data_IF_323183790343
#
_entry.id   IF_323183790343
#
_cell.length_a   1.000
_cell.length_b   1.000
_cell.length_c   1.000
_cell.angle_alpha   90.00
_cell.angle_beta   90.00
_cell.angle_gamma   90.00
#
_symmetry.space_group_name_H-M   'P 1'
#
loop_
_entity.id
_entity.type
_entity.pdbx_description
1 polymer ?
#
# COMPACT_ATOMS: atom_id res chain seq x y z
N UNK A 1 -35.13 11.29 46.10
CA UNK A 1 -35.39 9.85 45.20
C UNK A 1 -34.94 10.72 44.42
N UNK A 2 -34.79 9.41 43.06
CA UNK A 2 -34.54 10.38 41.53
C UNK A 2 -34.10 11.75 40.62
N UNK A 3 -33.02 11.61 40.24
CA UNK A 3 -32.13 12.71 39.29
C UNK A 3 -33.19 12.30 38.07
N UNK A 4 -33.18 13.56 37.66
CA UNK A 4 -33.75 14.10 36.35
C UNK A 4 -32.19 14.56 36.05
N UNK A 5 -31.15 14.10 35.56
CA UNK A 5 -30.59 14.80 34.15
C UNK A 5 -30.90 16.17 33.86
N UNK A 6 -30.41 17.41 33.99
CA UNK A 6 -30.18 18.61 33.44
C UNK A 6 -29.37 19.15 33.00
N UNK A 7 -29.69 18.98 31.38
CA UNK A 7 -28.09 20.16 30.93
C UNK A 7 -26.72 19.52 30.81
N UNK A 8 -26.42 18.99 30.23
CA UNK A 8 -24.89 19.58 30.22
C UNK A 8 -24.30 19.87 28.56
N UNK A 9 -24.23 21.23 29.09
CA UNK A 9 -23.87 22.25 28.47
C UNK A 9 -23.34 22.68 27.09
N UNK A 10 -22.75 22.73 26.13
CA UNK A 10 -22.02 22.61 25.23
C UNK A 10 -20.52 23.74 25.17
N UNK A 11 -20.00 23.47 24.59
CA UNK A 11 -18.78 24.26 24.18
C UNK A 11 -17.99 24.69 25.40
N UNK A 12 -16.93 24.85 25.14
CA UNK A 12 -15.58 26.16 24.80
C UNK A 12 -14.93 25.54 23.74
N UNK A 13 -14.86 25.59 22.45
CA UNK A 13 -13.65 25.83 21.32
C UNK A 13 -13.08 27.49 21.43
N UNK A 14 -11.85 27.74 22.11
CA UNK A 14 -10.75 28.50 21.73
C UNK A 14 -10.63 28.19 20.46
N UNK A 15 -11.07 29.46 19.27
CA UNK A 15 -10.05 29.05 18.21
C UNK A 15 -8.43 29.96 18.04
N UNK A 16 -7.99 29.35 17.27
CA UNK A 16 -6.72 30.05 16.77
C UNK A 16 -7.21 29.54 15.23
N UNK A 17 -7.18 31.11 14.43
CA UNK A 17 -7.70 30.74 13.37
C UNK A 17 -6.03 30.74 12.12
N UNK A 18 -5.13 29.76 11.90
CA UNK A 18 -4.68 30.17 10.80
C UNK A 18 -4.89 28.65 10.00
N UNK A 19 -5.65 28.73 9.13
CA UNK A 19 -5.82 28.45 7.76
C UNK A 19 -5.23 26.77 7.19
N UNK A 20 -6.40 25.53 6.88
CA UNK A 20 -7.43 25.49 6.45
C UNK A 20 -8.05 24.55 6.35
N UNK A 21 -9.58 24.04 6.24
CA UNK A 21 -10.27 22.86 6.02
C UNK A 21 -9.75 21.68 6.27
N UNK A 22 -9.80 20.64 7.15
CA UNK A 22 -10.91 19.13 7.31
C UNK A 22 -11.73 19.05 8.69
N UNK A 23 -12.39 18.10 8.60
CA UNK A 23 -13.41 18.39 9.67
C UNK A 23 -13.39 18.25 10.90
N UNK A 24 -13.73 18.66 11.54
CA UNK A 24 -13.52 18.54 13.40
C UNK A 24 -13.41 16.92 14.27
N UNK A 25 -12.26 16.37 14.03
CA UNK A 25 -11.45 16.12 14.89
C UNK A 25 -10.39 16.57 15.64
N UNK A 26 -10.25 16.94 16.78
CA UNK A 26 -9.55 17.55 17.18
C UNK A 26 -7.60 16.94 17.26
N UNK A 27 -7.09 17.33 15.83
CA UNK A 27 -5.63 16.62 15.89
C UNK A 27 -4.63 17.50 16.15
N UNK A 28 -4.09 17.95 17.06
CA UNK A 28 -2.88 18.21 16.80
C UNK A 28 -1.56 18.16 16.40
N UNK A 29 -1.63 18.19 15.48
CA UNK A 29 -0.31 17.29 14.22
C UNK A 29 0.52 18.40 14.25
N UNK A 30 2.10 18.47 14.48
CA UNK A 30 3.07 18.72 13.94
C UNK A 30 3.76 18.23 13.02
N UNK A 31 3.98 19.02 11.69
CA UNK A 31 4.08 18.08 10.67
C UNK A 31 5.43 19.06 10.23
N UNK A 32 6.47 18.56 10.00
CA UNK A 32 8.42 18.72 9.10
C UNK A 32 8.16 17.50 8.28
N UNK A 33 8.24 17.93 7.31
CA UNK A 33 8.28 17.35 6.09
C UNK A 33 7.51 15.74 6.11
N UNK A 34 8.85 14.87 5.75
CA UNK A 34 8.28 13.52 6.28
C UNK A 34 8.03 13.05 7.55
N UNK A 35 7.96 13.65 8.75
CA UNK A 35 7.74 13.58 10.00
C UNK A 35 6.73 14.08 10.41
N UNK A 36 5.47 13.29 10.91
CA UNK A 36 4.48 14.10 11.86
C UNK A 36 3.96 13.83 13.40
N UNK A 37 3.84 14.19 13.58
CA UNK A 37 3.36 14.10 15.44
C UNK A 37 1.91 14.37 15.22
N UNK A 38 0.74 13.44 15.69
CA UNK A 38 -0.68 13.28 16.12
C UNK A 38 -0.59 13.26 17.33
N UNK A 39 -1.62 14.24 17.99
CA UNK A 39 -2.07 13.97 19.31
C UNK A 39 -3.50 13.79 19.57
N UNK A 40 -3.94 12.78 20.03
CA UNK A 40 -5.33 12.34 19.84
C UNK A 40 -5.91 12.15 21.79
N UNK A 41 -6.67 13.19 21.84
CA UNK A 41 -7.29 13.55 23.65
C UNK A 41 -9.03 13.90 23.44
N UNK A 42 -9.84 14.00 24.27
CA UNK A 42 -9.80 12.66 24.88
C UNK A 42 -9.45 11.15 24.94
N UNK A 43 -8.83 10.22 25.44
CA UNK A 43 -9.50 8.72 24.94
C UNK A 43 -9.97 8.24 25.97
N UNK A 44 -10.82 7.09 26.14
CA UNK A 44 -11.39 6.29 27.44
C UNK A 44 -10.17 5.33 27.55
N UNK A 45 -10.06 5.57 29.47
CA UNK A 45 -9.05 4.48 29.87
C UNK A 45 -8.67 3.22 29.31
N UNK A 46 -7.78 3.30 28.79
CA UNK A 46 -6.69 1.53 28.26
C UNK A 46 -7.69 1.53 26.48
N UNK A 47 -7.80 2.71 26.01
CA UNK A 47 -8.11 2.74 24.62
C UNK A 47 -6.93 3.65 23.57
N UNK A 48 -5.96 4.20 24.67
CA UNK A 48 -4.16 4.59 24.15
C UNK A 48 -4.17 3.46 23.57
N UNK A 49 -3.77 2.06 24.37
CA UNK A 49 -2.81 1.05 24.22
C UNK A 49 -3.46 0.61 22.57
N UNK A 50 -4.73 -0.03 22.83
CA UNK A 50 -5.73 -0.93 21.55
C UNK A 50 -5.39 0.23 20.18
N UNK A 51 -5.78 1.72 20.34
CA UNK A 51 -6.15 2.12 19.70
C UNK A 51 -4.74 2.71 18.33
N UNK A 52 -3.41 2.77 19.92
CA UNK A 52 -1.99 3.03 19.14
C UNK A 52 -1.31 1.50 18.34
N UNK A 53 -1.84 0.55 19.18
CA UNK A 53 -1.25 -0.71 18.50
C UNK A 53 -1.83 -1.22 17.07
N UNK A 54 -3.17 -0.80 16.85
CA UNK A 54 -4.44 -1.89 15.79
C UNK A 54 -3.76 -0.07 14.64
N UNK A 55 -3.65 0.95 14.99
CA UNK A 55 -3.01 2.13 13.65
C UNK A 55 -1.57 1.66 13.58
N UNK A 56 -0.97 1.70 14.35
CA UNK A 56 0.72 0.68 13.86
C UNK A 56 0.82 -0.31 13.51
N UNK A 57 -0.37 -1.12 13.47
CA UNK A 57 -0.05 -2.33 12.48
C UNK A 57 -0.66 -2.09 11.05
N UNK A 58 -1.67 -1.18 10.98
CA UNK A 58 -2.06 -0.99 9.89
C UNK A 58 -1.30 0.02 9.23
N UNK A 59 -0.70 1.37 9.45
CA UNK A 59 0.34 1.59 8.99
C UNK A 59 1.37 0.91 8.17
N UNK A 60 2.16 0.18 9.05
CA UNK A 60 3.13 -0.65 8.40
C UNK A 60 2.85 -1.94 7.78
N UNK A 61 2.13 -2.50 7.62
CA UNK A 61 0.87 -3.50 6.43
C UNK A 61 0.18 -3.50 5.44
N UNK A 62 -0.71 -2.32 5.44
CA UNK A 62 -2.21 -2.10 4.76
C UNK A 62 -2.16 -0.90 4.09
N UNK A 63 -1.07 -0.17 4.06
CA UNK A 63 -1.22 0.70 3.00
C UNK A 63 -0.80 0.90 1.65
N UNK A 64 -1.45 0.98 0.49
CA UNK A 64 -1.17 1.06 -0.58
C UNK A 64 -0.20 1.97 -0.93
N UNK A 65 0.95 1.48 -1.84
CA UNK A 65 2.07 1.79 -2.82
C UNK A 65 2.85 1.20 -3.38
N UNK A 66 3.76 1.70 -4.09
CA UNK A 66 4.18 1.43 -5.46
C UNK A 66 5.89 1.23 -5.30
N UNK A 67 6.41 0.14 -6.54
CA UNK A 67 7.27 -1.04 -6.00
C UNK A 67 7.49 -1.30 -7.49
N UNK A 68 9.02 -1.31 -7.68
CA UNK A 68 9.53 -2.65 -8.40
C UNK A 68 9.36 -3.74 -8.85
N UNK A 69 8.94 -4.45 -9.73
CA UNK A 69 8.59 -6.01 -9.60
C UNK A 69 8.90 -6.88 -10.72
N UNK A 70 9.51 -6.42 -11.17
CA UNK A 70 10.27 -7.29 -12.50
C UNK A 70 11.47 -6.16 -13.21
N UNK A 71 12.25 -6.80 -13.58
CA UNK A 71 13.23 -5.84 -14.15
C UNK A 71 13.60 -6.68 -15.70
N UNK A 72 14.57 -6.28 -16.94
CA UNK A 72 14.57 -6.41 -17.80
C UNK A 72 15.99 -5.75 -18.36
N UNK A 73 16.58 -6.45 -18.09
CA UNK A 73 18.63 -5.87 -18.73
C UNK A 73 18.80 -6.43 -19.79
N UNK A 74 19.44 -5.70 -21.05
CA UNK A 74 20.20 -6.09 -21.99
C UNK A 74 21.22 -6.33 -21.61
N UNK A 75 21.24 -7.71 -22.28
CA UNK A 75 22.75 -8.57 -22.17
C UNK A 75 22.78 -9.79 -20.87
N UNK A 76 21.73 -9.41 -19.89
CA UNK A 76 21.34 -10.37 -18.63
C UNK A 76 20.72 -11.27 -19.12
N UNK A 77 21.12 -12.44 -18.73
CA UNK A 77 19.87 -13.97 -18.63
C UNK A 77 19.35 -13.85 -17.51
N UNK A 78 20.32 -13.80 -16.18
CA UNK A 78 19.74 -13.44 -14.77
C UNK A 78 20.79 -13.06 -13.86
N UNK A 79 20.58 -13.34 -12.64
CA UNK A 79 20.29 -11.97 -11.30
C UNK A 79 22.36 -11.72 -11.13
N UNK A 80 22.92 -13.15 -11.47
CA UNK A 80 24.43 -13.29 -10.67
C UNK A 80 25.19 -12.54 -12.38
N UNK A 81 25.20 -12.21 -13.49
CA UNK A 81 26.00 -11.86 -14.00
C UNK A 81 26.10 -10.27 -13.12
N UNK A 82 27.34 -10.28 -14.56
CA UNK A 82 28.28 -8.71 -14.00
C UNK A 82 27.83 -7.82 -15.75
N UNK A 83 27.61 -6.98 -15.56
CA UNK A 83 27.27 -5.99 -16.92
C UNK A 83 28.41 -5.26 -17.29
N UNK A 84 29.11 -5.19 -18.78
CA UNK A 84 30.79 -4.68 -18.76
C UNK A 84 30.15 -3.42 -18.88
N UNK A 85 31.23 -2.45 -18.19
CA UNK A 85 31.00 -1.10 -18.37
C UNK A 85 30.48 -0.52 -17.46
N UNK A 86 29.68 -1.70 -16.23
CA UNK A 86 29.06 -0.98 -14.89
C UNK A 86 30.27 -1.62 -13.67
N UNK A 87 29.99 -0.25 -12.62
CA UNK A 87 31.32 -0.73 -11.50
C UNK A 87 30.21 -2.13 -10.65
N UNK A 88 29.14 -1.55 -10.76
CA UNK A 88 28.18 -2.39 -9.91
C UNK A 88 27.70 -4.27 -10.01
N UNK A 89 27.42 -4.93 -9.90
CA UNK A 89 27.23 -6.50 -10.45
C UNK A 89 25.32 -6.00 -10.21
N UNK A 90 24.89 -6.76 -10.37
CA UNK A 90 23.51 -7.50 -11.16
C UNK A 90 22.70 -7.15 -10.12
N UNK A 91 23.13 -7.79 -8.47
CA UNK A 91 22.82 -8.16 -7.41
C UNK A 91 22.63 -6.70 -6.32
N UNK A 92 23.68 -6.10 -6.29
CA UNK A 92 23.91 -4.82 -5.86
C UNK A 92 22.91 -3.61 -6.53
N UNK A 93 22.87 -3.77 -8.23
CA UNK A 93 21.82 -3.05 -9.10
C UNK A 93 20.35 -3.14 -8.33
N UNK A 94 20.28 -4.49 -8.12
CA UNK A 94 18.65 -4.42 -7.79
C UNK A 94 18.47 -4.37 -6.41
N UNK A 95 19.25 -4.48 -5.46
CA UNK A 95 19.48 -3.81 -3.94
C UNK A 95 18.89 -1.97 -4.06
N UNK A 96 19.78 -1.43 -4.73
CA UNK A 96 19.34 -0.07 -5.50
C UNK A 96 18.16 0.36 -5.93
N UNK A 97 17.87 -0.76 -6.43
CA UNK A 97 16.47 -0.20 -7.41
C UNK A 97 15.07 -0.79 -6.52
N UNK A 98 15.50 -1.42 -5.52
CA UNK A 98 14.94 -1.92 -4.36
C UNK A 98 14.41 -0.44 -3.53
N UNK A 99 15.53 0.24 -3.14
CA UNK A 99 15.50 1.22 -2.40
C UNK A 99 15.06 2.69 -3.24
N UNK A 100 14.61 2.75 -4.36
CA UNK A 100 13.19 3.69 -5.37
C UNK A 100 12.37 3.69 -4.68
N UNK A 101 11.45 4.57 -5.38
CA UNK A 101 10.42 4.93 -4.35
C UNK A 101 9.38 6.22 -5.71
N UNK A 102 8.66 4.87 -5.97
CA UNK A 102 7.62 5.76 -7.27
C UNK A 102 6.35 6.04 -6.67
N UNK A 103 5.75 6.80 -6.96
CA UNK A 103 3.94 7.07 -7.15
C UNK A 103 3.26 7.05 -8.08
N UNK A 104 2.58 6.10 -8.43
CA UNK A 104 1.88 5.89 -9.27
C UNK A 104 0.58 6.36 -9.14
N UNK A 105 0.12 7.11 -10.96
CA UNK A 105 -1.40 7.45 -10.12
C UNK A 105 -2.47 6.82 -10.70
N UNK A 106 -1.69 5.37 -11.98
CA UNK A 106 -2.79 4.49 -12.40
C UNK A 106 -2.90 3.53 -11.54
N UNK A 107 -3.79 2.18 -11.99
CA UNK A 107 -3.15 1.08 -11.15
C UNK A 107 -2.91 0.23 -11.87
N UNK A 108 -2.96 0.29 -12.90
CA UNK A 108 -2.04 -0.74 -14.08
C UNK A 108 -0.83 -0.35 -13.95
N UNK A 109 0.12 -1.59 -14.37
CA UNK A 109 1.39 -1.79 -14.21
C UNK A 109 1.95 -1.14 -15.19
N UNK A 110 2.77 -0.11 -14.81
CA UNK A 110 3.80 0.61 -15.54
C UNK A 110 5.36 0.63 -15.79
N UNK A 111 5.51 0.45 -16.90
CA UNK A 111 6.85 -0.14 -17.22
C UNK A 111 7.55 1.65 -17.63
N UNK A 112 8.69 1.52 -16.62
CA UNK A 112 9.85 3.09 -16.60
C UNK A 112 11.50 2.17 -17.49
N UNK A 113 12.39 3.23 -18.42
CA UNK A 113 13.23 2.89 -18.89
C UNK A 113 14.26 3.73 -18.02
N UNK A 114 15.59 3.14 -18.11
CA UNK A 114 16.69 3.90 -18.07
C UNK A 114 17.83 3.19 -19.24
N UNK A 115 17.77 4.34 -19.41
CA UNK A 115 18.69 4.44 -21.02
C UNK A 115 19.74 5.48 -20.64
N UNK A 116 21.04 4.92 -20.15
CA UNK A 116 22.23 5.65 -19.88
C UNK A 116 23.46 5.25 -20.96
N UNK A 117 24.16 6.09 -21.15
CA UNK A 117 25.74 5.91 -21.47
C UNK A 117 26.79 6.53 -20.64
N UNK A 118 27.65 5.71 -20.50
CA UNK A 118 29.21 6.54 -19.15
C UNK A 118 30.10 7.21 -20.02
N UNK A 119 31.03 7.66 -19.32
CA UNK A 119 31.03 7.64 -17.80
C UNK A 119 30.31 8.79 -17.39
N UNK A 120 29.12 8.03 -16.04
CA UNK A 120 27.72 8.58 -15.92
C UNK A 120 27.24 7.87 -14.84
N UNK A 121 27.64 8.92 -13.40
CA UNK A 121 26.29 8.28 -12.51
C UNK A 121 25.16 8.10 -12.73
N UNK A 122 24.64 7.25 -12.85
CA UNK A 122 22.84 6.71 -13.09
C UNK A 122 22.41 6.57 -11.54
N UNK A 123 21.25 7.94 -11.64
CA UNK A 123 20.75 8.51 -10.35
C UNK A 123 18.73 7.50 -10.86
N UNK A 124 18.43 7.84 -10.28
CA UNK A 124 17.09 7.85 -10.24
C UNK A 124 16.51 8.84 -10.83
N UNK A 125 16.75 9.95 -10.96
CA UNK A 125 16.06 10.59 -12.13
C UNK A 125 16.67 10.62 -13.62
N UNK A 126 17.62 9.86 -14.14
CA UNK A 126 17.61 9.97 -14.80
C UNK A 126 16.38 8.29 -15.91
N UNK A 127 15.66 8.23 -14.97
CA UNK A 127 14.26 7.26 -15.89
C UNK A 127 13.65 8.06 -16.68
N UNK A 128 12.85 7.40 -17.51
CA UNK A 128 12.43 8.01 -18.39
C UNK A 128 10.75 7.40 -17.90
N UNK A 129 10.05 7.93 -17.32
CA UNK A 129 9.28 7.99 -16.65
C UNK A 129 7.82 7.85 -17.70
N UNK A 130 6.97 7.28 -17.83
CA UNK A 130 5.40 7.26 -18.51
C UNK A 130 4.76 8.51 -18.05
N UNK A 131 3.29 8.96 -18.29
CA UNK A 131 2.71 9.90 -17.76
C UNK A 131 1.42 9.33 -16.61
N UNK A 132 1.85 9.70 -15.20
CA UNK A 132 1.27 8.98 -14.47
C UNK A 132 2.07 8.32 -13.41
N UNK A 133 3.81 8.34 -13.85
CA UNK A 133 4.52 7.54 -13.09
C UNK A 133 5.46 8.70 -12.46
N UNK A 134 5.71 8.67 -11.33
CA UNK A 134 6.73 9.85 -10.51
C UNK A 134 7.51 8.89 -9.63
N UNK A 135 8.82 9.83 -9.70
CA UNK A 135 10.17 9.31 -9.06
C UNK A 135 9.98 10.48 -7.91
N UNK A 136 9.83 9.73 -6.49
CA UNK A 136 10.17 10.79 -4.94
C UNK A 136 11.71 10.82 -5.21
N UNK A 137 12.42 9.70 -4.48
CA UNK A 137 13.58 9.95 -4.10
C UNK A 137 14.86 10.30 -5.91
N UNK A 138 15.35 11.35 -6.67
CA UNK A 138 15.68 11.42 -7.88
C UNK A 138 17.06 11.27 -7.42
N UNK A 139 17.38 11.53 -6.47
CA UNK A 139 19.31 11.58 -6.13
C UNK A 139 19.33 9.80 -5.67
N UNK A 140 18.68 8.69 -5.57
CA UNK A 140 19.07 7.62 -5.16
C UNK A 140 20.21 7.03 -6.35
N UNK A 141 21.09 6.36 -5.92
CA UNK A 141 22.14 5.83 -6.54
C UNK A 141 21.20 4.43 -7.36
N UNK A 142 21.78 4.13 -8.63
CA UNK A 142 21.43 3.27 -9.60
C UNK A 142 22.87 2.37 -9.38
N UNK A 143 23.56 2.89 -9.83
CA UNK A 143 24.89 2.80 -10.84
C UNK A 143 25.81 3.51 -11.48
N UNK A 144 27.06 3.36 -10.95
CA UNK A 144 28.20 3.98 -11.74
C UNK A 144 29.00 3.49 -13.08
N UNK A 145 28.74 3.97 -14.62
CA UNK A 145 29.49 3.97 -15.63
C UNK A 145 30.40 4.45 -15.99
N UNK A 146 31.62 3.50 -16.42
CA UNK A 146 32.67 3.90 -16.95
C UNK A 146 32.85 3.85 -18.41
N UNK A 147 33.96 4.74 -18.53
CA UNK A 147 34.09 5.94 -20.22
C UNK A 147 33.67 3.67 -20.83
N UNK A 148 32.38 4.46 -21.90
CA UNK A 148 32.04 3.28 -22.88
C UNK A 148 31.18 2.37 -22.64
N UNK A 149 30.80 2.03 -21.01
CA UNK A 149 29.80 1.42 -20.78
C UNK A 149 27.94 2.12 -21.19
N UNK A 150 27.29 1.20 -21.30
CA UNK A 150 25.88 1.71 -21.34
C UNK A 150 24.97 0.37 -20.75
N UNK A 151 24.04 1.03 -20.10
CA UNK A 151 23.42 0.78 -19.32
C UNK A 151 21.74 0.95 -19.49
N UNK A 152 21.19 -0.22 -20.44
CA UNK A 152 19.54 -0.17 -21.00
C UNK A 152 18.98 -1.27 -20.07
N UNK A 153 17.90 -0.60 -19.44
CA UNK A 153 17.15 -1.21 -18.02
C UNK A 153 15.36 -0.61 -18.01
N UNK A 154 15.17 -1.88 -18.22
CA UNK A 154 13.32 -1.54 -18.14
C UNK A 154 12.78 -2.34 -16.92
N UNK A 155 12.12 -1.10 -16.44
CA UNK A 155 11.34 -1.73 -14.52
C UNK A 155 10.35 -1.47 -14.58
N UNK A 156 9.86 -3.07 -14.46
CA UNK A 156 7.84 -2.81 -14.37
C UNK A 156 7.79 -2.42 -12.85
N UNK A 157 6.52 -0.91 -12.75
CA UNK A 157 6.77 -0.66 -11.60
C UNK A 157 4.69 -0.79 -11.42
N UNK A 158 4.56 -1.14 -10.35
CA UNK A 158 2.93 -1.39 -10.18
C UNK A 158 2.63 -1.30 -8.32
N UNK A 159 1.25 -1.20 -8.17
CA UNK A 159 0.72 -0.97 -6.93
C UNK A 159 0.54 -2.02 -6.64
N UNK A 160 0.82 -2.27 -5.05
CA UNK A 160 0.84 -3.45 -4.09
C UNK A 160 0.44 -2.70 -2.70
N UNK A 161 0.45 -3.84 -1.74
CA UNK A 161 0.17 -3.59 -0.53
C UNK A 161 1.57 -4.31 0.11
N UNK A 162 2.05 -3.49 1.71
CA UNK A 162 2.73 -4.82 2.41
C UNK A 162 4.45 -4.81 1.70
N UNK A 163 4.83 -6.39 1.38
CA UNK A 163 5.53 -7.06 1.47
C UNK A 163 5.09 -8.20 0.14
N UNK A 164 5.93 -8.22 -1.26
CA UNK A 164 5.38 -9.34 -1.85
C UNK A 164 6.66 -9.91 -2.26
N UNK A 165 6.83 -11.16 -1.77
CA UNK A 165 8.52 -12.00 -2.08
C UNK A 165 8.22 -12.53 -3.37
N UNK A 166 9.27 -12.54 -3.89
CA UNK A 166 9.05 -13.39 -5.27
C UNK A 166 8.59 -14.64 -5.41
N UNK A 167 8.70 -15.62 -4.55
CA UNK A 167 8.32 -16.61 -4.83
C UNK A 167 6.74 -16.67 -4.66
N UNK A 168 6.09 -15.89 -4.36
CA UNK A 168 4.58 -15.88 -4.10
C UNK A 168 4.04 -15.59 -5.85
N UNK A 169 4.75 -15.16 -6.15
CA UNK A 169 4.47 -14.40 -8.19
C UNK A 169 4.46 -15.50 -8.83
N UNK A 170 5.00 -16.86 -9.11
CA UNK A 170 5.29 -17.87 -9.42
C UNK A 170 4.62 -18.13 -10.73
N UNK A 171 3.23 -17.86 -10.60
CA UNK A 171 2.18 -18.18 -11.88
C UNK A 171 2.27 -17.28 -13.02
N UNK A 172 3.10 -16.10 -12.66
CA UNK A 172 3.20 -15.17 -14.06
C UNK A 172 4.24 -16.11 -14.91
N UNK A 173 4.28 -16.33 -16.06
CA UNK A 173 5.49 -16.84 -17.20
C UNK A 173 6.03 -15.88 -17.55
N UNK A 174 6.90 -15.64 -16.82
CA UNK A 174 7.94 -14.41 -16.94
C UNK A 174 8.83 -14.79 -18.49
N UNK A 175 8.73 -13.78 -19.06
CA UNK A 175 9.68 -14.00 -20.17
C UNK A 175 11.44 -14.24 -20.06
N UNK A 176 11.87 -15.20 -21.35
CA UNK A 176 12.74 -15.18 -20.92
C UNK A 176 14.46 -13.88 -20.81
N UNK A 177 14.96 -14.06 -19.73
CA UNK A 177 15.64 -12.01 -19.62
C UNK A 177 15.02 -10.89 -18.61
N UNK A 178 13.55 -11.67 -18.03
CA UNK A 178 13.04 -10.51 -17.10
C UNK A 178 13.13 -11.42 -15.94
N UNK A 179 13.86 -10.72 -14.51
CA UNK A 179 14.11 -10.56 -13.37
C UNK A 179 13.14 -10.22 -12.52
N UNK A 180 12.30 -11.30 -11.92
CA UNK A 180 11.82 -11.26 -10.67
C UNK A 180 12.30 -10.20 -9.87
N UNK A 181 11.82 -9.34 -9.38
CA UNK A 181 12.74 -8.60 -7.49
C UNK A 181 11.39 -8.60 -6.45
N UNK A 182 11.63 -8.86 -5.62
CA UNK A 182 10.85 -9.00 -4.09
C UNK A 182 10.54 -7.10 -4.57
N UNK A 183 8.91 -7.03 -4.05
CA UNK A 183 8.59 -5.53 -3.93
C UNK A 183 7.92 -5.02 -2.40
N UNK A 184 8.91 -4.11 -2.04
CA UNK A 184 8.39 -3.38 -0.50
C UNK A 184 7.44 -2.21 -1.23
N UNK A 185 5.73 -2.61 -0.97
CA UNK A 185 4.78 -1.54 -1.20
C UNK A 185 4.42 -0.69 -0.18
N UNK A 186 5.05 -0.77 0.82
CA UNK A 186 4.97 0.24 2.61
C UNK A 186 5.65 1.75 1.85
N UNK A 187 4.72 2.50 2.47
CA UNK A 187 5.76 3.51 2.30
C UNK A 187 5.65 4.52 3.24
N UNK A 188 5.70 3.61 4.25
CA UNK A 188 5.99 4.12 5.99
C UNK A 188 7.64 3.28 6.59
N UNK A 189 8.49 4.21 6.64
CA UNK A 189 9.78 4.17 7.55
C UNK A 189 9.74 3.76 8.75
N UNK A 190 9.13 4.21 9.77
CA UNK A 190 8.97 4.38 11.04
C UNK A 190 7.63 4.58 11.77
N UNK A 191 7.36 3.81 12.77
CA UNK A 191 6.03 4.66 13.48
C UNK A 191 6.30 4.19 14.63
N UNK A 192 6.34 4.88 15.78
CA UNK A 192 5.94 5.15 17.08
C UNK A 192 5.17 5.47 18.03
N UNK A 193 4.27 5.55 18.79
CA UNK A 193 3.22 5.69 19.57
C UNK A 193 3.54 5.56 21.67
N UNK A 194 3.07 6.90 22.18
CA UNK A 194 3.06 7.31 23.62
C UNK A 194 2.02 7.05 23.86
N UNK A 195 1.53 6.60 25.08
CA UNK A 195 0.23 6.67 25.65
C UNK A 195 0.67 7.64 26.77
N UNK A 196 0.10 8.92 27.17
CA UNK A 196 -0.11 9.13 28.26
C UNK A 196 -1.31 9.30 29.17
N UNK A 197 -1.64 9.50 30.48
CA UNK A 197 -2.96 9.95 31.17
C UNK A 197 -3.41 11.83 31.28
N UNK A 198 -3.97 11.89 30.47
CA UNK A 198 -4.93 13.49 30.24
C UNK A 198 -5.90 13.81 31.58
N UNK A 199 -5.81 14.84 32.19
CA UNK A 199 -6.98 14.91 33.20
C UNK A 199 -8.13 15.94 32.48
N UNK A 200 -9.16 15.80 32.33
CA UNK A 200 -10.26 16.47 32.08
C UNK A 200 -11.09 16.73 32.50
N UNK A 201 -11.49 18.09 33.12
CA UNK A 201 -11.95 18.58 34.32
C UNK A 201 -12.04 17.71 35.81
N UNK A 202 -12.51 17.36 36.40
CA UNK A 202 -12.34 16.46 37.44
C UNK A 202 -11.84 15.46 37.31
N UNK A 203 -11.97 14.33 36.21
CA UNK A 203 -11.96 13.34 35.42
C UNK A 203 -10.08 13.31 35.50
N UNK A 204 -9.05 12.51 35.82
CA UNK A 204 -7.90 12.27 35.71
C UNK A 204 -7.35 10.57 34.83
N UNK A 205 -8.07 9.98 34.65
CA UNK A 205 -7.95 9.08 34.20
C UNK A 205 -8.32 8.99 32.54
N UNK A 206 -8.52 9.51 31.29
CA UNK A 206 -8.45 9.70 30.18
C UNK A 206 -6.68 9.22 30.12
N UNK A 207 -6.78 8.40 28.72
CA UNK A 207 -5.66 8.40 27.50
C UNK A 207 -5.17 9.27 26.91
N UNK A 208 -3.96 10.00 26.40
CA UNK A 208 -4.19 10.63 25.17
C UNK A 208 -2.77 10.10 24.94
N UNK A 209 -3.14 9.57 23.31
CA UNK A 209 -2.28 8.50 22.37
C UNK A 209 -1.14 9.91 21.85
N UNK A 210 -0.22 9.68 21.45
CA UNK A 210 0.73 10.53 20.57
C UNK A 210 0.83 9.61 19.68
N UNK A 211 0.74 9.68 18.67
CA UNK A 211 1.63 8.79 17.57
C UNK A 211 2.46 9.54 16.40
N UNK A 212 3.80 9.12 16.05
CA UNK A 212 5.01 9.68 15.48
C UNK A 212 5.03 8.57 14.13
N UNK A 213 4.94 9.20 12.87
CA UNK A 213 4.88 8.62 11.24
C UNK A 213 6.51 9.43 11.05
N UNK A 214 6.75 8.19 10.21
CA UNK A 214 7.95 8.80 9.58
C UNK A 214 7.79 8.22 8.08
N UNK A 215 7.55 9.09 6.58
CA UNK A 215 7.26 8.57 5.73
C UNK A 215 8.47 8.22 4.89
N UNK A 216 8.35 7.82 3.31
CA UNK A 216 9.41 7.80 2.55
C UNK A 216 8.98 9.13 1.66
N UNK A 217 7.74 10.24 2.10
CA UNK A 217 7.45 10.70 0.91
C UNK A 217 6.89 10.63 -0.18
N UNK A 218 6.63 9.72 -0.39
CA UNK A 218 5.19 8.60 -1.15
C UNK A 218 4.31 9.25 -1.15
N UNK A 219 3.60 8.99 0.25
CA UNK A 219 2.64 9.65 0.68
C UNK A 219 2.90 10.82 1.66
N UNK A 220 2.05 11.48 1.93
CA UNK A 220 2.08 12.67 3.18
C UNK A 220 1.47 11.88 4.78
N UNK A 221 2.66 12.10 6.00
CA UNK A 221 1.71 11.37 7.54
C UNK A 221 0.47 11.46 7.71
N UNK A 222 -0.13 12.33 7.20
CA UNK A 222 -1.69 13.09 7.99
C UNK A 222 -2.60 12.02 7.01
N UNK A 223 -1.99 12.00 5.33
CA UNK A 223 -2.95 10.86 4.25
C UNK A 223 -2.41 9.69 4.70
N UNK A 224 -1.48 8.94 5.29
CA UNK A 224 -1.27 7.92 5.82
C UNK A 224 -2.25 7.17 6.90
N UNK A 225 -2.65 8.43 8.03
CA UNK A 225 -2.74 8.53 9.11
C UNK A 225 -4.55 8.33 9.17
N UNK A 226 -4.99 9.04 8.44
CA UNK A 226 -6.16 9.26 7.61
C UNK A 226 -7.06 7.80 6.80
N UNK A 227 -6.16 7.35 5.87
CA UNK A 227 -5.89 6.13 5.15
C UNK A 227 -6.00 4.81 6.29
N UNK A 228 -5.42 5.04 7.03
CA UNK A 228 -5.27 3.79 7.98
C UNK A 228 -6.37 3.91 9.21
N UNK A 229 -7.08 5.15 9.34
CA UNK A 229 -8.05 4.95 10.27
C UNK A 229 -9.76 4.44 9.39
N UNK A 230 -9.56 4.84 8.00
CA UNK A 230 -10.60 4.37 7.12
C UNK A 230 -10.40 2.72 7.11
N UNK A 231 -9.16 2.23 6.77
CA UNK A 231 -9.20 0.76 6.80
C UNK A 231 -9.84 0.24 8.33
N UNK A 232 -9.58 0.74 9.63
CA UNK A 232 -9.39 0.12 10.69
C UNK A 232 -11.48 0.08 10.11
N UNK A 233 -11.77 1.36 10.32
CA UNK A 233 -13.23 1.36 10.27
C UNK A 233 -13.73 0.13 9.26
N UNK A 234 -13.51 0.59 8.36
CA UNK A 234 -13.79 -0.49 6.98
C UNK A 234 -14.05 -1.88 7.60
N UNK A 235 -12.79 -2.91 8.90
CA UNK A 235 -12.86 -3.63 9.29
C UNK A 235 -13.34 -4.27 10.50
N UNK A 236 -14.06 -3.21 11.34
CA UNK A 236 -14.61 -2.91 12.19
C UNK A 236 -16.23 -3.07 11.85
N UNK A 237 -16.59 -2.36 10.83
CA UNK A 237 -17.88 -2.40 9.82
C UNK A 237 -18.17 -3.95 9.97
N UNK A 238 -17.41 -4.75 9.44
CA UNK A 238 -17.72 -6.19 8.94
C UNK A 238 -17.89 -7.07 10.50
N UNK A 239 -17.05 -6.28 11.37
CA UNK A 239 -17.52 -6.76 12.57
C UNK A 239 -18.59 -6.64 13.31
N UNK A 240 -19.17 -5.67 13.54
CA UNK A 240 -20.53 -4.47 14.06
C UNK A 240 -21.79 -5.03 13.07
N UNK A 241 -21.45 -5.88 12.08
CA UNK A 241 -22.69 -6.56 10.98
C UNK A 241 -23.64 -5.74 10.36
N UNK A 242 -22.75 -4.87 10.09
CA UNK A 242 -23.24 -3.60 9.36
C UNK A 242 -22.57 -3.86 7.53
N UNK A 243 -23.29 -4.82 6.83
CA UNK A 243 -23.06 -5.09 5.67
C UNK A 243 -23.10 -4.29 4.42
N UNK A 244 -21.55 -3.53 4.29
CA UNK A 244 -21.61 -2.60 3.32
C UNK A 244 -20.35 -3.51 2.48
N UNK A 245 -20.67 -4.66 1.79
CA UNK A 245 -19.85 -5.09 0.90
C UNK A 245 -18.48 -4.60 0.12
N UNK A 246 -17.19 -3.95 -0.30
CA UNK A 246 -16.54 -3.63 -0.64
C UNK A 246 -15.49 -4.75 -0.48
N UNK A 247 -15.35 -6.06 -1.29
CA UNK A 247 -14.80 -6.95 -1.23
C UNK A 247 -13.24 -5.69 -2.18
N UNK A 248 -12.22 -5.74 -1.44
CA UNK A 248 -10.94 -5.39 -1.12
C UNK A 248 -10.52 -6.23 -2.42
N UNK A 249 -10.60 -5.49 -3.55
CA UNK A 249 -10.35 -6.34 -4.93
C UNK A 249 -8.68 -7.19 -4.83
N UNK A 250 -8.79 -8.16 -4.68
CA UNK A 250 -7.81 -8.79 -5.29
C UNK A 250 -7.36 -8.60 -6.29
N UNK A 251 -6.28 -8.47 -7.15
CA UNK A 251 -5.90 -8.29 -8.58
C UNK A 251 -6.55 -9.42 -9.21
N UNK A 252 -7.26 -9.46 -9.82
CA UNK A 252 -7.95 -10.67 -10.63
C UNK A 252 -6.89 -11.07 -11.52
N UNK A 253 -5.85 -12.63 -11.40
CA UNK A 253 -5.17 -13.37 -12.06
C UNK A 253 -6.27 -13.73 -12.63
N UNK A 254 -6.24 -13.15 -14.26
CA UNK A 254 -6.76 -13.84 -15.26
C UNK A 254 -6.24 -14.85 -15.80
N UNK A 255 -7.38 -15.81 -15.20
CA UNK A 255 -7.38 -17.15 -16.18
C UNK A 255 -8.24 -17.14 -17.39
N UNK A 256 -7.08 -16.73 -18.39
CA UNK A 256 -7.11 -16.75 -19.68
C UNK A 256 -7.01 -18.03 -20.38
N UNK A 257 -8.41 -18.57 -21.18
CA UNK A 257 -8.29 -19.88 -21.27
C UNK A 257 -7.32 -20.67 -21.92
N UNK A 258 -7.22 -21.82 -21.65
CA UNK A 258 -6.58 -23.11 -22.47
C UNK A 258 -7.74 -24.55 -22.18
N UNK A 259 -9.07 -24.38 -22.53
CA UNK A 259 -9.31 -26.07 -22.90
C UNK A 259 -8.72 -26.57 -23.24
N UNK A 260 -7.53 -27.36 -23.14
CA UNK A 260 -7.09 -28.68 -24.12
C UNK A 260 -6.87 -29.78 -23.05
N UNK A 261 -7.49 -31.02 -23.06
CA UNK A 261 -7.21 -32.52 -22.71
C UNK A 261 -6.27 -32.13 -21.96
N UNK A 262 -5.96 -33.02 -20.47
CA UNK A 262 -6.30 -34.59 -20.36
C UNK A 262 -7.09 -34.71 -19.26
N UNK A 263 -7.76 -36.04 -19.60
CA UNK A 263 -8.08 -37.01 -18.13
C UNK A 263 -7.23 -37.09 -17.19
N UNK A 264 -7.81 -37.42 -16.21
CA UNK A 264 -7.45 -38.21 -15.26
C UNK A 264 -7.71 -37.81 -14.14
N UNK A 265 -8.57 -38.47 -13.58
CA UNK A 265 -9.80 -38.32 -11.73
C UNK A 265 -11.09 -37.70 -11.93
N UNK A 266 -11.46 -37.98 -12.18
CA UNK A 266 -13.65 -37.72 -11.09
C UNK A 266 -13.47 -37.54 -9.70
N UNK A 267 -13.78 -36.25 -9.21
CA UNK A 267 -14.51 -36.24 -8.03
C UNK A 267 -15.68 -35.55 -7.98
N UNK A 268 -16.95 -36.14 -7.42
CA UNK A 268 -18.02 -36.04 -7.38
C UNK A 268 -18.31 -34.92 -7.25
N UNK A 269 -19.57 -34.36 -8.07
CA UNK A 269 -20.34 -32.89 -8.18
C UNK A 269 -21.18 -32.78 -6.83
N UNK A 270 -20.83 -32.22 -6.07
CA UNK A 270 -21.65 -31.44 -5.39
C UNK A 270 -22.66 -30.70 -5.98
N UNK A 271 -23.75 -31.40 -6.73
CA UNK A 271 -25.36 -30.43 -6.53
C UNK A 271 -26.12 -29.62 -5.10
N UNK A 272 -25.61 -28.49 -5.38
CA UNK A 272 -26.91 -27.69 -4.50
C UNK A 272 -27.70 -26.42 -5.24
N UNK A 273 -28.93 -26.91 -5.83
CA UNK A 273 -29.85 -26.08 -6.22
C UNK A 273 -30.25 -24.39 -6.21
N UNK A 274 -29.80 -24.07 -7.02
CA UNK A 274 -30.55 -23.19 -7.82
C UNK A 274 -32.31 -23.50 -7.84
N UNK A 275 -32.91 -23.31 -6.61
CA UNK A 275 -34.63 -22.83 -6.74
C UNK A 275 -34.67 -21.25 -7.44
N UNK A 276 -34.17 -21.45 -8.82
CA UNK A 276 -35.45 -20.00 -8.96
C UNK A 276 -36.47 -20.06 -9.74
N UNK A 277 -37.46 -19.60 -9.22
CA UNK A 277 -38.91 -19.72 -9.86
C UNK A 277 -38.76 -18.77 -10.88
N UNK A 278 -39.97 -19.33 -12.16
CA UNK A 278 -40.58 -19.20 -12.38
C UNK A 278 -41.72 -19.56 -13.69
N UNK A 279 -42.79 -19.60 -14.22
CA UNK A 279 -43.70 -20.23 -14.59
C UNK A 279 -43.68 -20.01 -15.98
N UNK A 280 -43.78 -20.33 -16.57
CA UNK A 280 -44.18 -20.70 -18.36
C UNK A 280 -44.70 -21.65 -18.89
N UNK A 281 -46.34 -21.87 -19.04
CA UNK A 281 -46.86 -22.34 -19.26
C UNK A 281 -46.80 -22.33 -21.49
N UNK A 282 -47.15 -23.65 -21.73
CA UNK A 282 -48.10 -24.30 -22.56
C UNK A 282 -47.58 -26.02 -23.09
N UNK A 283 -48.86 -26.04 -23.20
CA UNK A 283 -48.99 -27.25 -24.47
C UNK A 283 -48.55 -28.73 -24.41
N UNK A 284 -49.18 -29.77 -23.73
CA UNK A 284 -49.84 -30.85 -23.96
C UNK A 284 -49.00 -31.46 -25.66
N UNK A 285 -48.13 -32.89 -25.90
CA UNK A 285 -49.00 -33.72 -26.66
C UNK A 285 -48.53 -35.09 -25.97
N UNK A 286 -49.30 -36.01 -25.49
CA UNK A 286 -49.09 -37.37 -25.21
C UNK A 286 -50.85 -37.86 -25.90
N UNK A 287 -51.25 -38.30 -27.10
CA UNK A 287 -51.63 -38.99 -27.72
C UNK A 287 -53.16 -37.82 -27.70
#
# INVERSE_FOLDING_TARGET
>A
MSHKLSEVSLMQVKEDRSKGAFGEGKFKGRETGNLARFVIEPLSPGFGLTIGNAIRRVLLSSLPGAAITSIRIDGVAHEFTTIKGVTEDVVDLILNLKQIRFKLESNEPQVVVLDVKGPHIATAFDFKCPTGVKVINKDALIAELVAGGKLLLEATVEKGRGYLPTEQRKEEKLPIGVIAIDAAFAPIKRVNFEVENTRVGKMTNFDKLIVEIETDGSITPQDAFEKSADILVDHFSVLAGSASSAPVAEPAVGCGGYCAHSRIFPTPRCEYSQRSFSPESISGKMR
#
